data_IF_305093785676
#
_entry.id   IF_305093785676
#
_cell.length_a   1.000
_cell.length_b   1.000
_cell.length_c   1.000
_cell.angle_alpha   90.00
_cell.angle_beta   90.00
_cell.angle_gamma   90.00
#
_symmetry.space_group_name_H-M   'P 1'
#
loop_
_entity.id
_entity.type
_entity.pdbx_description
1 polymer ?
#
# COMPACT_ATOMS: atom_id res chain seq x y z
N UNK A 1 -1.42 0.99 -20.40
CA UNK A 1 -2.83 -0.04 -20.66
C UNK A 1 -2.70 -0.42 -18.98
N UNK A 2 -3.42 0.07 -17.92
CA UNK A 2 -3.54 0.12 -16.88
C UNK A 2 -3.74 -0.98 -16.35
N UNK A 3 -3.02 -2.38 -15.58
CA UNK A 3 -3.78 -3.32 -15.32
C UNK A 3 -4.38 -2.64 -14.12
N UNK A 4 -6.27 -2.96 -14.14
CA UNK A 4 -7.35 -2.82 -12.95
C UNK A 4 -6.79 -4.10 -12.11
N UNK A 5 -6.61 -4.18 -11.00
CA UNK A 5 -6.40 -5.19 -10.10
C UNK A 5 -8.13 -5.08 -9.84
N UNK A 6 -8.90 -6.34 -10.50
CA UNK A 6 -10.21 -6.48 -10.26
C UNK A 6 -9.92 -7.87 -9.16
N UNK A 7 -10.68 -7.25 -8.06
CA UNK A 7 -10.81 -8.13 -6.62
C UNK A 7 -12.46 -9.11 -7.51
N UNK A 8 -11.89 -10.38 -7.66
CA UNK A 8 -12.67 -11.37 -8.41
C UNK A 8 -11.95 -12.64 -7.56
N UNK A 9 -12.27 -13.15 -6.28
CA UNK A 9 -12.56 -14.32 -6.15
C UNK A 9 -14.02 -14.28 -5.46
N UNK A 10 -14.54 -15.44 -5.51
CA UNK A 10 -15.66 -16.17 -5.55
C UNK A 10 -16.60 -15.46 -4.28
N UNK A 11 -17.50 -15.25 -3.74
CA UNK A 11 -18.28 -15.05 -2.80
C UNK A 11 -19.22 -16.04 -1.72
N UNK A 12 -18.68 -17.05 -2.18
CA UNK A 12 -19.05 -18.45 -1.32
C UNK A 12 -18.63 -18.19 0.33
N UNK A 13 -18.97 -18.45 0.65
CA UNK A 13 -18.69 -18.31 2.87
C UNK A 13 -18.74 -17.33 3.13
N UNK A 14 -18.51 -16.02 2.72
CA UNK A 14 -18.68 -14.67 3.95
C UNK A 14 -20.18 -15.21 4.47
N UNK A 15 -20.19 -15.41 5.66
CA UNK A 15 -20.99 -15.31 7.06
C UNK A 15 -21.61 -13.83 6.39
N UNK A 16 -23.33 -13.50 6.56
CA UNK A 16 -23.90 -12.11 6.11
C UNK A 16 -23.42 -11.87 7.53
N UNK A 17 -22.48 -10.51 7.53
CA UNK A 17 -22.37 -9.96 8.58
C UNK A 17 -22.71 -8.19 8.73
N UNK A 18 -23.31 -7.74 9.69
CA UNK A 18 -23.66 -6.53 9.03
C UNK A 18 -23.47 -5.54 8.37
N UNK A 19 -23.96 -4.94 7.85
CA UNK A 19 -23.12 -4.08 6.81
C UNK A 19 -22.52 -2.92 7.53
N UNK A 20 -21.55 -2.39 6.81
CA UNK A 20 -20.87 -1.25 7.39
C UNK A 20 -21.59 -0.04 7.73
N UNK A 21 -20.94 0.43 8.97
CA UNK A 21 -21.95 1.83 9.38
C UNK A 21 -21.32 3.04 8.55
N UNK A 22 -22.23 4.02 7.99
CA UNK A 22 -21.71 4.98 7.89
C UNK A 22 -21.61 6.01 8.60
N UNK A 23 -20.18 6.33 9.17
CA UNK A 23 -19.94 7.06 10.59
C UNK A 23 -19.98 8.22 10.03
N UNK A 24 -19.31 9.20 8.77
CA UNK A 24 -19.29 10.20 8.28
C UNK A 24 -19.57 10.43 6.75
N UNK A 25 -19.54 11.39 6.48
CA UNK A 25 -20.14 11.87 4.70
C UNK A 25 -20.02 13.26 4.93
N UNK A 26 -18.86 13.48 4.11
CA UNK A 26 -18.46 15.05 3.82
C UNK A 26 -18.35 15.02 2.18
N UNK A 27 -17.66 16.21 1.86
CA UNK A 27 -17.60 17.02 0.64
C UNK A 27 -16.24 16.11 -0.41
N UNK A 28 -15.50 15.57 0.59
CA UNK A 28 -14.27 14.97 0.55
C UNK A 28 -13.66 13.50 0.85
N UNK A 29 -14.34 13.12 1.63
CA UNK A 29 -14.06 11.68 2.00
C UNK A 29 -15.58 10.96 2.94
N UNK A 30 -15.67 9.35 2.91
CA UNK A 30 -16.49 8.93 4.32
C UNK A 30 -15.47 8.25 4.57
N UNK A 31 -16.36 8.04 5.87
CA UNK A 31 -15.41 6.92 6.87
C UNK A 31 -17.00 5.87 7.39
N UNK A 32 -16.85 4.31 7.20
CA UNK A 32 -17.63 3.74 7.00
C UNK A 32 -16.90 2.93 8.26
N UNK A 33 -17.90 2.51 9.52
CA UNK A 33 -17.23 1.53 10.51
C UNK A 33 -18.02 -0.31 10.13
N UNK A 34 -16.92 -1.31 10.53
CA UNK A 34 -17.53 -2.45 10.53
C UNK A 34 -16.63 -2.94 11.91
N UNK A 35 -18.29 -3.58 12.51
CA UNK A 35 -18.04 -4.02 13.57
C UNK A 35 -17.24 -5.36 13.82
N UNK A 36 -16.16 -5.50 14.33
CA UNK A 36 -15.63 -7.15 13.96
C UNK A 36 -15.20 -7.62 15.66
N UNK A 37 -14.51 -8.82 15.73
CA UNK A 37 -14.15 -9.05 17.24
C UNK A 37 -12.96 -9.46 17.25
N UNK A 38 -11.96 -8.11 16.66
CA UNK A 38 -10.58 -8.02 17.09
C UNK A 38 -10.41 -7.32 18.28
N UNK A 39 -9.04 -7.73 18.56
CA UNK A 39 -8.74 -6.37 20.04
C UNK A 39 -7.96 -5.35 19.63
N UNK A 40 -7.67 -5.30 18.28
CA UNK A 40 -7.26 -3.72 17.88
C UNK A 40 -8.27 -3.18 16.82
N UNK A 41 -8.39 -2.15 16.67
CA UNK A 41 -9.09 -1.44 15.64
C UNK A 41 -8.26 -1.10 14.22
N UNK A 42 -8.54 -1.65 12.86
CA UNK A 42 -7.98 -1.47 12.21
C UNK A 42 -8.74 -0.28 11.29
N UNK A 43 -7.63 0.49 11.04
CA UNK A 43 -7.66 2.10 9.95
C UNK A 43 -7.08 1.88 9.04
N UNK A 44 -7.93 1.87 8.03
CA UNK A 44 -7.76 1.81 6.51
C UNK A 44 -8.04 2.92 5.68
N UNK A 45 -7.41 3.47 4.69
CA UNK A 45 -6.91 4.80 4.23
C UNK A 45 -7.32 4.02 2.69
N UNK A 46 -8.30 4.53 1.89
CA UNK A 46 -8.67 4.61 0.54
C UNK A 46 -7.25 4.41 -0.61
N UNK A 47 -6.76 3.60 -1.62
CA UNK A 47 -5.88 4.18 -2.41
C UNK A 47 -6.75 4.70 -3.63
N UNK A 48 -6.11 5.01 -4.17
CA UNK A 48 -6.71 6.76 -5.71
C UNK A 48 -7.84 6.10 -6.42
N UNK A 49 -8.01 4.79 -6.87
CA UNK A 49 -8.53 4.00 -7.67
C UNK A 49 -9.77 3.59 -6.86
N UNK A 50 -9.24 3.34 -5.45
CA UNK A 50 -10.58 3.27 -4.58
C UNK A 50 -11.59 4.20 -3.97
N UNK A 51 -12.74 4.50 -5.09
CA UNK A 51 -13.59 5.58 -4.60
C UNK A 51 -15.07 5.66 -3.68
N UNK A 52 -15.42 6.51 -2.96
CA UNK A 52 -16.29 5.94 -1.86
C UNK A 52 -17.51 6.02 -2.51
N UNK A 53 -18.02 4.57 -2.32
CA UNK A 53 -19.65 4.29 -2.80
C UNK A 53 -20.37 4.33 -1.06
N UNK A 54 -20.40 4.18 -0.03
CA UNK A 54 -21.11 4.67 0.90
C UNK A 54 -21.70 3.05 1.33
N UNK A 55 -20.60 2.24 1.17
CA UNK A 55 -21.01 1.07 0.84
C UNK A 55 -19.98 0.08 1.67
N UNK A 56 -18.62 0.11 0.67
CA UNK A 56 -17.61 -0.78 1.47
C UNK A 56 -16.48 0.65 0.95
N UNK A 57 -14.74 -0.45 2.14
CA UNK A 57 -13.96 0.28 2.06
C UNK A 57 -12.87 -0.41 1.63
N UNK A 58 -11.50 0.06 1.17
CA UNK A 58 -10.42 -0.69 1.11
C UNK A 58 -9.69 -1.07 1.86
N UNK A 59 -9.75 -2.70 2.14
CA UNK A 59 -9.62 -3.86 3.04
C UNK A 59 -10.95 -4.04 3.63
N UNK A 60 -11.92 -3.98 2.72
CA UNK A 60 -13.59 -4.47 3.47
C UNK A 60 -13.60 -6.02 3.91
N UNK A 61 -12.58 -6.75 2.43
CA UNK A 61 -12.81 -7.97 2.45
C UNK A 61 -11.73 -8.54 3.17
N UNK A 62 -10.61 -8.13 3.78
CA UNK A 62 -9.98 -8.35 4.79
C UNK A 62 -10.24 -8.38 5.69
N UNK A 63 -10.98 -6.92 6.28
CA UNK A 63 -11.84 -7.13 7.29
C UNK A 63 -12.70 -7.71 8.00
N UNK A 64 -13.93 -8.25 6.84
CA UNK A 64 -14.63 -9.10 7.25
C UNK A 64 -14.37 -10.88 7.29
N UNK A 65 -13.32 -11.11 6.50
CA UNK A 65 -13.20 -12.63 6.12
C UNK A 65 -12.01 -12.49 7.59
N UNK A 66 -11.68 -11.97 8.13
CA UNK A 66 -10.63 -12.12 9.59
C UNK A 66 -11.30 -11.93 10.51
N UNK A 67 -12.26 -11.00 10.32
CA UNK A 67 -13.38 -10.81 11.94
C UNK A 67 -12.70 -9.65 12.39
N UNK A 68 -12.36 -8.67 11.69
CA UNK A 68 -12.12 -7.08 12.28
C UNK A 68 -12.66 -6.15 12.69
N UNK A 69 -12.67 -5.44 13.80
CA UNK A 69 -12.89 -4.25 13.81
C UNK A 69 -12.43 -3.31 12.96
N UNK A 70 -12.94 -2.50 12.47
CA UNK A 70 -12.23 -1.37 11.04
C UNK A 70 -13.17 -0.64 10.92
N UNK A 71 -12.38 0.59 11.02
CA UNK A 71 -12.95 1.74 10.13
C UNK A 71 -12.32 1.93 8.82
N UNK A 72 -13.11 1.89 7.47
CA UNK A 72 -12.79 2.30 6.37
C UNK A 72 -12.63 3.96 6.12
N UNK A 73 -11.80 4.36 5.76
CA UNK A 73 -11.82 5.96 5.62
C UNK A 73 -11.34 6.19 3.73
N UNK A 74 -12.53 6.88 3.33
CA UNK A 74 -12.67 6.85 1.72
C UNK A 74 -12.95 7.74 1.22
N UNK A 75 -11.29 8.17 0.20
CA UNK A 75 -11.43 9.35 -0.45
C UNK A 75 -13.09 9.64 -1.70
N UNK A 76 -13.63 10.35 -1.83
CA UNK A 76 -14.40 10.85 -3.08
C UNK A 76 -14.02 10.92 -4.61
N UNK A 77 -12.77 11.38 -4.39
CA UNK A 77 -11.77 12.01 -5.46
C UNK A 77 -10.31 11.62 -5.02
N UNK A 78 -9.15 12.02 -6.05
CA UNK A 78 -7.98 11.54 -5.74
C UNK A 78 -7.26 13.39 -4.87
N UNK A 79 -7.86 13.30 -3.82
CA UNK A 79 -7.48 14.65 -3.24
C UNK A 79 -6.60 14.38 -1.71
N UNK A 80 -6.14 13.22 -1.28
CA UNK A 80 -5.23 13.00 -0.18
C UNK A 80 -6.08 13.47 0.67
N UNK A 81 -7.53 13.23 1.10
CA UNK A 81 -7.55 13.14 2.66
C UNK A 81 -7.15 14.99 3.58
N UNK A 82 -8.27 15.35 2.58
CA UNK A 82 -8.28 17.08 2.97
C UNK A 82 -8.17 17.22 4.46
N UNK A 83 -7.05 18.18 4.84
CA UNK A 83 -7.14 18.24 6.69
C UNK A 83 -8.37 18.80 7.23
N UNK A 84 -9.47 19.95 7.16
CA UNK A 84 -10.67 20.37 7.54
C UNK A 84 -11.09 19.07 7.65
N UNK A 85 -11.61 18.11 6.89
CA UNK A 85 -11.99 16.61 6.11
C UNK A 85 -11.75 16.22 7.79
N UNK A 86 -10.72 15.70 7.67
CA UNK A 86 -9.79 14.57 8.54
C UNK A 86 -10.02 15.17 10.11
N UNK A 87 -10.11 16.54 9.89
CA UNK A 87 -10.21 17.05 11.38
C UNK A 87 -11.81 17.15 12.33
N UNK A 88 -12.69 17.11 11.26
CA UNK A 88 -14.46 16.67 11.00
C UNK A 88 -14.67 15.48 11.62
N UNK A 89 -14.06 14.38 10.75
CA UNK A 89 -13.77 13.11 11.01
C UNK A 89 -13.07 12.75 12.41
N UNK A 90 -11.89 13.11 12.99
CA UNK A 90 -11.56 12.42 14.09
C UNK A 90 -12.51 12.95 15.27
N UNK A 91 -13.33 14.39 15.26
CA UNK A 91 -14.59 14.70 16.22
C UNK A 91 -15.70 13.38 15.95
N UNK A 92 -16.24 12.87 15.06
CA UNK A 92 -17.27 11.49 14.52
C UNK A 92 -16.92 10.18 15.08
N UNK A 93 -15.40 10.28 14.87
CA UNK A 93 -14.55 9.18 15.43
C UNK A 93 -14.42 8.92 16.64
N UNK A 94 -14.35 9.85 17.55
CA UNK A 94 -14.09 9.75 19.54
C UNK A 94 -14.54 8.60 19.86
N UNK A 95 -15.70 8.44 19.89
CA UNK A 95 -16.65 7.82 20.89
C UNK A 95 -15.83 6.13 19.98
N UNK A 96 -15.53 5.79 19.02
CA UNK A 96 -15.35 4.28 18.19
C UNK A 96 -13.70 4.16 18.69
N UNK A 97 -13.10 5.21 18.24
CA UNK A 97 -11.39 5.38 18.97
C UNK A 97 -11.25 5.07 20.06
N UNK A 98 -12.13 5.62 20.90
CA UNK A 98 -12.07 5.23 22.61
C UNK A 98 -12.41 3.73 22.99
N UNK A 99 -12.81 3.61 22.47
CA UNK A 99 -13.06 1.75 22.40
C UNK A 99 -12.18 1.06 22.19
N UNK A 100 -10.77 1.29 21.88
CA UNK A 100 -9.56 0.51 21.23
C UNK A 100 -8.22 1.51 21.79
N UNK A 101 -7.81 0.29 22.73
CA UNK A 101 -6.67 0.84 23.31
C UNK A 101 -5.15 0.59 21.94
N UNK A 102 -5.94 -0.85 20.44
CA UNK A 102 -4.75 -0.42 19.86
C UNK A 102 -5.45 -0.13 18.85
N UNK A 103 -4.68 0.71 17.74
CA UNK A 103 -5.74 1.00 16.16
C UNK A 103 -4.20 1.14 15.12
N UNK A 104 -4.10 0.42 14.52
CA UNK A 104 -3.17 0.28 13.84
C UNK A 104 -3.86 0.67 11.78
N UNK A 105 -2.93 2.02 11.84
CA UNK A 105 -3.03 2.24 10.02
C UNK A 105 -2.31 1.75 9.05
N UNK A 106 -3.81 1.20 7.66
CA UNK A 106 -3.05 0.78 6.93
C UNK A 106 -3.67 1.23 6.23
N UNK A 107 -2.56 1.08 4.96
CA UNK A 107 -2.83 2.57 3.77
C UNK A 107 -1.43 1.72 2.34
N UNK A 108 -1.93 1.68 1.10
CA UNK A 108 -1.02 1.58 0.29
C UNK A 108 -1.43 3.22 -1.11
N UNK A 109 -0.32 3.46 -1.03
CA UNK A 109 -0.04 4.78 -1.97
C UNK A 109 -0.63 6.12 -1.36
N UNK A 110 -1.67 6.51 -1.80
CA UNK A 110 -2.05 7.71 -1.01
C UNK A 110 -2.98 7.01 0.06
N UNK A 111 -2.99 6.05 0.43
CA UNK A 111 -3.68 5.20 1.84
C UNK A 111 -2.74 5.34 2.73
N UNK A 112 -1.46 5.08 2.32
CA UNK A 112 -0.48 5.34 3.32
C UNK A 112 0.21 6.24 3.98
N UNK A 113 -0.15 7.58 2.42
CA UNK A 113 -0.08 9.04 3.09
C UNK A 113 -1.45 9.04 4.57
N UNK A 114 -2.29 8.83 3.88
CA UNK A 114 -3.88 9.05 5.14
C UNK A 114 -3.01 8.75 6.26
N UNK A 115 -2.87 7.35 6.79
CA UNK A 115 -2.63 6.55 7.37
C UNK A 115 -1.14 7.09 8.39
N UNK A 116 -0.25 7.53 7.37
CA UNK A 116 1.35 8.64 8.36
C UNK A 116 0.50 9.73 8.80
N UNK A 117 -0.03 10.35 7.90
CA UNK A 117 -0.33 12.14 7.66
C UNK A 117 -1.40 12.01 8.65
N UNK A 118 -2.11 11.26 9.09
CA UNK A 118 -2.85 11.43 10.18
C UNK A 118 -3.07 10.39 11.53
N UNK A 119 -2.01 9.87 11.81
CA UNK A 119 -1.89 8.97 12.86
C UNK A 119 -1.72 9.76 13.78
N UNK A 120 -1.37 10.92 14.56
CA UNK A 120 -1.90 11.39 15.87
C UNK A 120 -2.92 11.88 15.97
N UNK A 121 -3.84 12.43 15.22
CA UNK A 121 -4.87 12.81 15.05
C UNK A 121 -5.97 12.10 15.22
N UNK A 122 -5.67 10.70 14.91
CA UNK A 122 -6.36 9.35 14.77
C UNK A 122 -5.81 8.51 15.71
N UNK A 123 -4.76 8.48 16.87
CA UNK A 123 -4.40 7.76 17.89
C UNK A 123 -4.09 6.69 17.48
N UNK A 124 -3.35 6.60 16.28
CA UNK A 124 -2.70 5.40 15.62
C UNK A 124 -1.37 4.83 16.78
N UNK A 125 -1.70 3.51 17.22
CA UNK A 125 -0.74 2.89 17.54
C UNK A 125 0.52 2.04 16.88
N UNK A 126 0.10 1.85 15.89
CA UNK A 126 0.99 0.91 14.88
C UNK A 126 0.98 1.46 14.01
N UNK A 127 1.78 1.74 12.55
CA UNK A 127 1.62 2.18 11.13
C UNK A 127 2.09 0.97 10.45
N UNK A 128 1.45 0.50 9.04
CA UNK A 128 1.60 -0.13 8.02
C UNK A 128 1.38 0.52 7.01
N UNK A 129 2.72 0.97 6.52
CA UNK A 129 2.37 2.03 5.35
C UNK A 129 3.56 0.93 4.04
N UNK A 130 2.62 0.64 2.80
CA UNK A 130 2.80 0.25 1.86
C UNK A 130 3.46 1.27 0.19
N UNK A 131 4.43 1.63 0.44
CA UNK A 131 4.87 2.66 -1.23
C UNK A 131 4.23 4.08 -0.19
N UNK A 132 4.35 4.50 0.28
CA UNK A 132 3.39 5.73 0.64
C UNK A 132 4.04 6.72 -0.11
N UNK A 133 2.67 7.30 -0.25
CA UNK A 133 3.24 8.91 -1.40
C UNK A 133 3.32 10.20 0.03
N UNK A 134 4.49 11.16 0.02
CA UNK A 134 4.58 12.13 1.25
C UNK A 134 3.89 13.29 1.01
N UNK A 135 3.45 13.80 -0.19
CA UNK A 135 2.88 14.90 -0.99
C UNK A 135 2.38 14.63 -2.42
N UNK A 136 1.65 15.20 -3.14
CA UNK A 136 1.49 15.60 -4.23
C UNK A 136 1.80 17.28 -4.75
N UNK A 137 1.96 17.98 -3.98
CA UNK A 137 2.72 19.38 -4.06
C UNK A 137 4.19 19.35 -5.28
N UNK A 138 3.96 19.74 -5.96
CA UNK A 138 5.40 19.54 -7.75
C UNK A 138 6.19 20.42 -6.54
N UNK A 139 6.19 21.40 -5.84
CA UNK A 139 6.91 22.04 -4.98
C UNK A 139 8.45 20.96 -3.97
N UNK A 140 7.21 19.66 -3.67
CA UNK A 140 7.76 18.55 -2.33
C UNK A 140 8.69 17.55 -3.12
N UNK A 141 7.44 17.42 -4.47
CA UNK A 141 7.94 16.04 -5.05
C UNK A 141 8.81 16.13 -6.18
N UNK A 142 9.36 17.60 -7.02
CA UNK A 142 9.99 17.69 -7.63
C UNK A 142 9.91 16.94 -9.58
N UNK A 143 11.05 16.54 -9.48
CA UNK A 143 10.94 15.92 -10.90
C UNK A 143 10.91 14.24 -10.74
N UNK A 144 10.91 14.01 -9.47
CA UNK A 144 11.41 12.33 -9.03
C UNK A 144 9.25 12.00 -9.34
N UNK A 145 8.75 12.27 -8.99
CA UNK A 145 7.12 11.69 -9.00
C UNK A 145 5.78 13.13 -9.78
N UNK A 146 5.93 13.59 -10.52
CA UNK A 146 5.66 14.35 -10.91
C UNK A 146 3.96 13.93 -11.44
N UNK A 147 4.07 12.59 -11.26
CA UNK A 147 2.46 12.08 -11.50
C UNK A 147 1.16 12.41 -11.07
N UNK A 148 0.87 12.78 -10.04
CA UNK A 148 -0.35 13.29 -9.09
C UNK A 148 -0.41 14.59 -9.32
N UNK A 149 0.62 15.71 -9.45
CA UNK A 149 0.79 16.88 -9.06
C UNK A 149 -0.58 18.08 -9.95
N UNK A 150 -1.05 17.41 -10.71
CA UNK A 150 -2.41 17.61 -11.34
C UNK A 150 -3.48 17.78 -10.47
N UNK A 151 -3.38 17.05 -9.18
CA UNK A 151 -4.92 16.53 -8.34
C UNK A 151 -4.14 17.64 -7.09
N UNK A 152 -3.13 18.34 -7.23
CA UNK A 152 -2.50 19.53 -6.10
C UNK A 152 -3.80 20.73 -6.33
N UNK A 153 -4.50 21.58 -5.28
CA UNK A 153 -4.97 22.50 -5.07
C UNK A 153 -5.14 22.87 -3.71
N UNK A 154 -3.86 24.28 -3.75
CA UNK A 154 -3.49 25.01 -2.88
C UNK A 154 -4.69 25.21 -1.54
N UNK A 155 -6.07 25.61 -1.96
CA UNK A 155 -7.05 25.90 -1.15
C UNK A 155 -7.33 24.38 -0.37
N UNK A 156 -7.03 23.30 -0.77
CA UNK A 156 -7.24 22.04 -0.78
C UNK A 156 -6.16 21.49 0.09
N UNK A 157 -4.89 21.30 0.42
CA UNK A 157 -3.99 20.65 0.04
C UNK A 157 -2.78 21.66 1.37
N UNK A 158 -2.98 23.14 2.00
CA UNK A 158 -2.80 23.40 2.75
C UNK A 158 -1.96 22.23 3.86
N UNK A 159 -0.71 22.69 3.71
CA UNK A 159 -0.26 21.98 5.31
C UNK A 159 -0.40 20.54 4.87
N UNK A 160 -0.63 19.74 3.13
CA UNK A 160 -0.35 18.12 3.05
C UNK A 160 1.09 17.64 3.15
N UNK A 161 1.84 18.46 3.75
CA UNK A 161 3.78 17.79 3.66
C UNK A 161 3.59 16.97 5.08
N UNK A 162 3.66 15.86 5.17
CA UNK A 162 4.27 15.10 6.59
C UNK A 162 5.13 15.47 7.11
N UNK A 163 4.81 16.27 8.63
CA UNK A 163 5.41 16.94 9.72
C UNK A 163 5.65 16.08 10.97
N UNK A 164 6.61 16.42 11.63
CA UNK A 164 7.06 15.61 12.15
C UNK A 164 5.72 15.52 13.90
N UNK A 165 4.98 15.84 13.74
CA UNK A 165 3.99 15.98 15.02
C UNK A 165 2.95 14.57 14.05
N UNK A 166 2.76 14.49 12.85
CA UNK A 166 1.76 14.23 12.41
C UNK A 166 2.07 12.59 12.63
N UNK A 167 2.65 11.87 13.01
CA UNK A 167 3.05 10.62 13.42
C UNK A 167 4.54 10.28 14.39
N UNK A 168 3.84 10.21 15.67
CA UNK A 168 4.78 9.79 16.74
C UNK A 168 4.58 8.34 16.59
N UNK A 169 3.23 7.32 16.34
CA UNK A 169 3.52 6.21 16.35
C UNK A 169 4.30 5.36 15.80
N UNK A 170 4.82 4.07 16.35
CA UNK A 170 5.85 3.09 15.65
C UNK A 170 5.54 2.66 14.56
N UNK A 171 6.08 1.67 13.80
CA UNK A 171 5.44 0.68 12.57
C UNK A 171 6.24 1.05 11.31
N UNK A 172 5.89 0.26 10.46
CA UNK A 172 6.92 0.25 9.27
C UNK A 172 6.42 0.51 7.95
N UNK A 173 7.35 1.21 6.76
CA UNK A 173 7.36 1.55 5.59
C UNK A 173 8.06 0.60 4.55
N UNK A 174 7.15 0.26 4.08
CA UNK A 174 7.33 -1.30 2.80
C UNK A 174 7.38 -0.29 1.72
N UNK A 175 8.32 -0.23 0.71
CA UNK A 175 8.48 0.09 -0.47
C UNK A 175 10.09 -0.64 -1.23
N UNK A 176 9.61 -0.65 -2.74
CA UNK A 176 10.94 -1.22 -3.47
C UNK A 176 11.89 -0.06 -3.90
N UNK A 177 13.14 -0.23 -2.75
CA UNK A 177 14.26 0.70 -3.04
C UNK A 177 14.85 0.64 -5.21
N UNK A 178 14.59 0.01 -5.74
CA UNK A 178 14.37 0.11 -6.87
C UNK A 178 13.70 1.45 -7.73
N UNK A 179 12.78 1.82 -7.13
CA UNK A 179 11.43 2.60 -7.97
C UNK A 179 12.24 4.10 -6.74
N UNK A 180 12.39 4.84 -8.01
CA UNK A 180 12.83 5.90 -7.46
C UNK A 180 11.80 6.96 -7.09
N UNK A 181 10.47 7.11 -7.53
CA UNK A 181 9.24 7.82 -6.94
C UNK A 181 9.27 7.26 -5.10
N UNK A 182 8.99 6.35 -5.46
CA UNK A 182 8.40 5.33 -3.79
C UNK A 182 10.02 5.70 -3.02
N UNK A 183 11.32 5.55 -3.46
CA UNK A 183 12.05 5.88 -2.47
C UNK A 183 12.28 7.31 -1.85
N UNK A 184 12.07 7.77 -3.30
CA UNK A 184 12.15 9.71 -2.67
C UNK A 184 11.18 10.08 -2.01
N UNK A 185 9.75 9.38 -1.67
CA UNK A 185 8.78 9.57 -0.70
C UNK A 185 8.78 9.07 0.65
N UNK A 186 9.37 7.57 0.92
CA UNK A 186 9.90 7.19 1.63
C UNK A 186 11.18 7.63 2.36
N UNK A 187 11.77 8.19 1.70
CA UNK A 187 12.69 9.19 2.49
C UNK A 187 12.48 10.22 3.06
N UNK A 188 11.23 11.03 2.62
CA UNK A 188 10.44 12.44 3.21
C UNK A 188 9.83 11.45 4.37
N UNK A 189 9.13 10.94 4.10
CA UNK A 189 8.13 10.10 5.42
C UNK A 189 9.21 9.68 6.20
N UNK A 190 10.12 8.92 6.47
CA UNK A 190 11.16 8.47 7.47
C UNK A 190 11.87 9.94 8.57
N UNK A 191 11.88 10.51 7.41
CA UNK A 191 12.31 12.12 8.22
C UNK A 191 11.29 12.96 8.99
N UNK A 192 10.47 12.71 8.38
CA UNK A 192 9.17 13.79 9.35
C UNK A 192 8.19 12.25 10.39
N UNK A 193 8.46 11.47 10.16
CA UNK A 193 8.19 10.05 11.21
C UNK A 193 9.14 9.18 11.68
N UNK A 194 10.10 9.83 12.76
CA UNK A 194 11.23 8.96 13.04
C UNK A 194 11.13 7.75 13.75
N UNK A 195 9.73 7.19 13.64
CA UNK A 195 9.59 6.03 14.60
C UNK A 195 9.05 4.87 13.76
N UNK A 196 8.81 5.19 12.27
CA UNK A 196 8.88 4.08 11.14
C UNK A 196 10.05 3.74 10.65
N UNK A 197 10.20 2.05 10.55
CA UNK A 197 11.02 1.38 10.07
C UNK A 197 11.32 1.03 9.00
N UNK A 198 11.88 1.09 8.13
CA UNK A 198 12.29 0.47 6.49
C UNK A 198 12.56 -0.63 6.72
N UNK A 199 11.11 -1.43 5.45
CA UNK A 199 11.75 -2.91 5.57
C UNK A 199 10.99 -2.91 3.37
N UNK A 200 12.49 -3.05 3.31
CA UNK A 200 12.62 -3.23 1.84
C UNK A 200 11.81 -4.07 1.04
N UNK A 201 10.81 -3.84 -0.27
CA UNK A 201 10.36 -5.17 -1.31
C UNK A 201 10.77 -5.14 -2.12
N UNK A 202 12.16 -5.40 -2.59
CA UNK A 202 12.64 -5.27 -4.04
C UNK A 202 12.13 -6.04 -4.82
N UNK A 203 11.80 -5.36 -6.23
CA UNK A 203 12.02 -6.11 -7.44
C UNK A 203 9.97 -6.15 -7.65
N UNK A 204 10.00 -5.10 -6.79
CA UNK A 204 7.95 -5.27 -6.56
C UNK A 204 7.30 -3.55 -7.78
N UNK A 205 8.34 -2.69 -8.05
CA UNK A 205 7.97 -1.92 -8.35
C UNK A 205 6.80 -0.95 -7.31
N UNK A 206 5.98 0.03 -7.48
CA UNK A 206 5.17 0.19 -6.95
C UNK A 206 4.44 -0.37 -6.52
N UNK A 207 3.34 -1.41 -6.55
CA UNK A 207 2.64 -2.52 -6.20
C UNK A 207 3.09 -2.99 -4.99
N UNK A 208 3.49 -2.64 -3.92
CA UNK A 208 4.10 -3.96 -2.86
C UNK A 208 2.58 -4.47 -2.61
N UNK A 209 1.74 -4.03 -2.03
CA UNK A 209 0.24 -4.56 -1.89
C UNK A 209 0.36 -5.58 -2.47
N UNK A 210 0.51 -5.74 -3.68
CA UNK A 210 0.55 -7.06 -4.33
C UNK A 210 1.37 -8.54 -3.26
N UNK A 211 2.22 -7.96 -2.83
CA UNK A 211 2.64 -9.01 -2.03
C UNK A 211 1.57 -9.67 -1.33
N UNK A 212 0.82 -9.19 -0.70
CA UNK A 212 -0.07 -9.35 0.25
C UNK A 212 -1.43 -9.22 0.33
N UNK A 213 -1.73 -9.73 -1.05
CA UNK A 213 -3.29 -9.41 -1.23
C UNK A 213 -3.95 -10.06 -0.82
N UNK A 214 -3.65 -11.62 -0.65
CA UNK A 214 -4.54 -12.15 -0.08
C UNK A 214 -5.22 -11.77 1.62
N UNK A 215 -6.18 -12.35 2.05
CA UNK A 215 -6.64 -11.75 3.19
C UNK A 215 -5.43 -13.00 4.03
N UNK A 216 -4.80 -14.04 4.17
CA UNK A 216 -3.87 -14.63 4.63
C UNK A 216 -2.30 -13.99 4.67
N UNK A 217 -2.08 -13.40 3.07
CA UNK A 217 -1.03 -12.70 3.59
C UNK A 217 -0.83 -11.07 4.35
N UNK A 218 -2.10 -10.64 3.81
CA UNK A 218 -2.16 -9.20 4.71
C UNK A 218 -2.65 -9.47 6.51
N UNK A 219 -3.07 -10.50 6.98
CA UNK A 219 -3.52 -11.10 8.33
C UNK A 219 -1.61 -11.09 8.90
N UNK A 220 -0.85 -11.86 7.89
CA UNK A 220 0.46 -11.78 8.42
C UNK A 220 1.16 -10.99 8.55
N UNK A 221 0.98 -9.77 7.83
CA UNK A 221 1.90 -8.88 7.79
C UNK A 221 0.98 -7.71 8.69
N UNK A 222 -0.36 -8.27 9.28
CA UNK A 222 -0.16 -6.95 10.19
C UNK A 222 -0.11 -7.21 11.30
N UNK A 223 -0.47 -8.55 11.69
CA UNK A 223 -0.35 -9.40 12.85
C UNK A 223 1.80 -8.81 13.04
N UNK A 224 3.00 -9.42 12.31
CA UNK A 224 3.88 -9.02 12.18
C UNK A 224 4.24 -7.56 12.13
N UNK A 225 3.39 -6.82 11.38
CA UNK A 225 3.66 -5.27 12.21
C UNK A 225 3.38 -5.27 13.84
N UNK A 226 2.41 -5.33 13.78
CA UNK A 226 1.80 -5.17 15.41
C UNK A 226 2.67 -5.64 16.74
N UNK A 227 3.78 -6.91 16.35
CA UNK A 227 4.50 -6.61 17.23
C UNK A 227 5.93 -6.24 17.25
N UNK A 228 5.77 -5.62 16.72
CA UNK A 228 7.12 -4.30 16.28
C UNK A 228 8.47 -4.98 16.59
N UNK A 229 8.42 -6.03 16.00
CA UNK A 229 9.57 -7.09 16.25
C UNK A 229 10.40 -7.05 14.43
N UNK A 230 11.33 -6.64 13.99
CA UNK A 230 11.95 -6.40 13.23
C UNK A 230 12.53 -7.70 12.35
N UNK A 231 12.85 -8.49 13.49
CA UNK A 231 13.24 -9.70 12.61
C UNK A 231 11.48 -10.99 12.13
N UNK A 232 10.58 -10.56 12.95
CA UNK A 232 9.35 -11.47 12.37
C UNK A 232 9.03 -10.52 11.08
N UNK A 233 8.62 -9.20 11.17
CA UNK A 233 8.44 -8.44 9.62
C UNK A 233 8.99 -9.03 8.74
N UNK A 234 10.48 -8.65 8.90
CA UNK A 234 11.24 -9.23 7.62
C UNK A 234 11.20 -10.60 7.66
N UNK A 235 10.72 -11.55 8.29
CA UNK A 235 10.76 -13.22 7.70
C UNK A 235 9.22 -13.32 6.94
N UNK A 236 8.11 -12.40 7.63
CA UNK A 236 6.89 -12.31 6.97
C UNK A 236 7.47 -11.95 5.36
N UNK A 237 7.86 -10.48 5.78
CA UNK A 237 7.66 -9.96 4.16
C UNK A 237 8.60 -11.06 3.00
N UNK A 238 9.98 -11.87 3.65
CA UNK A 238 10.91 -12.39 2.86
C UNK A 238 9.46 -13.39 2.40
N UNK A 239 8.84 -14.09 2.85
CA UNK A 239 8.24 -15.42 2.91
C UNK A 239 7.41 -15.10 1.30
N UNK A 240 6.53 -13.94 1.96
CA UNK A 240 5.55 -13.37 0.78
C UNK A 240 6.32 -12.71 -0.57
N UNK A 241 7.71 -12.41 -0.59
CA UNK A 241 8.09 -12.04 -1.61
C UNK A 241 8.85 -13.29 -2.44
N UNK A 242 9.15 -14.51 -1.76
CA UNK A 242 9.96 -15.74 -2.32
C UNK A 242 8.40 -16.51 -3.32
N UNK A 243 7.29 -15.85 -2.60
CA UNK A 243 5.71 -16.63 -3.46
C UNK A 243 5.55 -15.35 -4.38
N UNK A 244 6.41 -14.29 -4.80
CA UNK A 244 5.20 -13.39 -5.47
C UNK A 244 5.81 -13.03 -6.96
N UNK A 245 4.57 -13.76 -7.95
CA UNK A 245 4.97 -13.86 -9.38
C UNK A 245 5.03 -12.04 -9.89
N UNK A 246 5.10 -10.65 -9.24
CA UNK A 246 4.78 -9.73 -9.69
C UNK A 246 6.49 -9.22 -9.06
N UNK A 247 7.07 -9.92 -8.26
CA UNK A 247 8.72 -9.78 -8.02
C UNK A 247 9.46 -10.34 -8.65
N UNK A 248 9.29 -12.04 -9.11
CA UNK A 248 10.10 -12.85 -10.12
C UNK A 248 9.68 -12.01 -11.77
N UNK A 249 9.14 -11.50 -12.06
CA UNK A 249 8.87 -10.83 -12.90
C UNK A 249 9.75 -9.46 -12.69
N UNK A 250 9.77 -8.65 -11.71
CA UNK A 250 10.52 -7.83 -12.03
C UNK A 250 11.84 -7.79 -12.04
N UNK A 251 12.46 -8.83 -11.13
CA UNK A 251 13.45 -9.57 -10.98
C UNK A 251 14.42 -10.06 -12.22
N UNK A 252 13.21 -10.60 -13.47
CA UNK A 252 13.69 -10.95 -14.23
C UNK A 252 13.79 -9.77 -15.43
N UNK A 253 13.36 -8.93 -14.99
CA UNK A 253 13.19 -6.98 -15.82
C UNK A 253 14.09 -6.71 -15.46
N UNK A 254 14.77 -6.64 -14.30
CA UNK A 254 16.32 -5.93 -14.05
C UNK A 254 17.04 -6.81 -14.46
N UNK A 255 17.55 -7.82 -14.48
CA UNK A 255 18.44 -8.76 -14.95
C UNK A 255 18.91 -8.78 -16.65
N UNK A 256 17.19 -8.42 -17.58
CA UNK A 256 17.47 -8.43 -18.88
C UNK A 256 18.70 -7.18 -19.76
N UNK A 257 18.55 -6.11 -18.91
CA UNK A 257 19.90 -5.27 -19.78
C UNK A 257 21.12 -5.97 -19.67
N UNK A 258 21.49 -6.33 -18.73
CA UNK A 258 22.69 -6.84 -18.29
C UNK A 258 23.25 -8.75 -18.54
N UNK A 259 21.92 -9.15 -17.85
CA UNK A 259 22.50 -10.94 -17.77
C UNK A 259 21.02 -11.95 -18.54
N UNK A 260 20.90 -10.83 -20.03
CA UNK A 260 19.60 -11.85 -20.32
C UNK A 260 19.76 -13.11 -20.12
N UNK A 261 20.43 -13.71 -20.00
CA UNK A 261 20.56 -15.07 -19.37
C UNK A 261 19.90 -15.72 -18.52
N UNK A 262 20.68 -14.70 -17.40
CA UNK A 262 19.26 -14.84 -16.25
C UNK A 262 18.10 -14.67 -16.36
N UNK A 263 17.80 -13.61 -17.26
CA UNK A 263 16.01 -13.41 -17.62
C UNK A 263 15.77 -14.61 -17.84
N UNK A 264 16.27 -15.18 -18.72
CA UNK A 264 15.72 -16.54 -19.38
C UNK A 264 15.85 -17.80 -18.37
N UNK A 265 16.38 -18.22 -17.58
CA UNK A 265 16.74 -18.89 -16.83
C UNK A 265 15.46 -18.50 -15.37
N UNK A 266 15.39 -17.10 -15.23
CA UNK A 266 14.35 -17.06 -14.22
C UNK A 266 12.76 -17.38 -14.68
N UNK A 267 12.83 -16.93 -15.59
CA UNK A 267 11.36 -17.35 -16.87
C UNK A 267 10.82 -18.79 -16.62
N UNK A 268 12.20 -19.44 -16.81
CA UNK A 268 12.18 -20.80 -17.26
C UNK A 268 11.72 -21.79 -15.70
N UNK A 269 12.79 -21.08 -14.84
CA UNK A 269 12.54 -21.94 -12.83
C UNK A 269 11.32 -21.15 -12.38
N UNK A 270 10.48 -20.42 -12.51
CA UNK A 270 9.28 -19.88 -11.96
C UNK A 270 7.98 -20.08 -12.87
N UNK A 271 8.31 -20.82 -13.87
CA UNK A 271 7.42 -20.84 -14.78
C UNK A 271 5.88 -21.10 -14.50
N UNK A 272 5.73 -21.99 -13.45
CA UNK A 272 4.78 -22.49 -12.69
C UNK A 272 4.13 -21.27 -11.70
N UNK A 273 4.66 -20.25 -11.24
CA UNK A 273 4.51 -19.28 -10.61
C UNK A 273 4.17 -17.87 -11.56
N UNK A 274 4.40 -18.07 -12.77
CA UNK A 274 3.91 -17.07 -13.82
C UNK A 274 3.18 -17.43 -15.20
N UNK A 275 2.26 -16.42 -15.71
CA UNK A 275 1.37 -16.68 -16.02
C UNK A 275 1.93 -17.16 -17.85
N UNK A 276 1.58 -18.04 -18.82
CA UNK A 276 2.37 -18.52 -19.43
C UNK A 276 2.74 -17.27 -20.43
N UNK A 277 2.03 -16.43 -20.93
CA UNK A 277 2.18 -15.20 -21.54
C UNK A 277 3.55 -14.03 -20.69
N UNK A 278 3.48 -14.38 -19.51
CA UNK A 278 4.90 -13.34 -18.93
C UNK A 278 5.95 -14.42 -19.12
N UNK A 279 6.15 -15.59 -18.80
CA UNK A 279 6.92 -16.54 -19.60
C UNK A 279 7.54 -16.40 -21.02
N UNK A 280 6.63 -16.44 -21.96
CA UNK A 280 6.76 -16.24 -23.15
C UNK A 280 7.65 -14.97 -23.51
N UNK A 281 6.62 -14.10 -23.23
CA UNK A 281 7.70 -12.44 -23.13
C UNK A 281 8.72 -12.34 -22.67
N UNK A 282 9.18 -13.01 -21.58
CA UNK A 282 10.42 -12.91 -20.79
C UNK A 282 11.67 -13.42 -21.69
N UNK A 283 11.11 -15.02 -22.18
CA UNK A 283 12.25 -15.69 -23.01
C UNK A 283 12.35 -15.13 -23.79
N UNK A 284 11.27 -14.22 -25.15
CA UNK A 284 11.36 -13.75 -26.18
C UNK A 284 12.88 -12.39 -26.18
N UNK A 285 12.26 -11.79 -25.14
CA UNK A 285 13.14 -11.18 -24.60
C UNK A 285 14.24 -10.99 -24.64
N UNK A 286 14.60 -11.65 -23.47
CA UNK A 286 15.95 -12.34 -23.18
C UNK A 286 16.83 -13.25 -24.61
N UNK A 287 16.04 -14.10 -25.61
CA UNK A 287 16.60 -14.20 -26.97
C UNK A 287 16.75 -13.27 -27.69
N UNK A 288 16.16 -12.48 -27.88
CA UNK A 288 16.11 -10.82 -28.60
C UNK A 288 17.38 -10.19 -28.25
N UNK A 289 18.01 -10.24 -27.10
CA UNK A 289 18.83 -9.33 -26.22
C UNK A 289 20.44 -9.98 -26.50
N UNK A 290 20.59 -11.27 -25.97
CA UNK A 290 21.57 -12.08 -26.43
C UNK A 290 21.64 -12.28 -27.85
N UNK A 291 21.18 -12.24 -28.94
CA UNK A 291 21.40 -11.78 -30.01
C UNK A 291 22.01 -10.32 -31.15
N UNK A 292 21.08 -9.61 -30.41
CA UNK A 292 21.89 -7.51 -30.09
C UNK A 292 23.44 -8.35 -29.72
N UNK A 293 23.68 -8.85 -28.57
CA UNK A 293 24.97 -8.76 -27.83
C UNK A 293 25.70 -9.75 -28.91
N UNK A 294 25.38 -10.65 -28.94
CA UNK A 294 26.76 -11.75 -30.30
C UNK A 294 26.75 -10.85 -31.60
N UNK A 295 25.82 -9.85 -32.30
CA UNK A 295 25.92 -9.14 -33.73
C UNK A 295 26.74 -7.69 -33.48
N UNK A 296 27.14 -7.24 -32.02
CA UNK A 296 27.61 -6.26 -31.91
C UNK A 296 29.12 -6.76 -31.13
N UNK A 297 29.33 -8.18 -31.19
CA UNK A 297 31.11 -8.46 -30.43
C UNK A 297 31.16 -9.00 -31.72
N UNK A 298 30.67 -9.22 -33.47
CA UNK A 298 31.59 -9.29 -34.48
C UNK A 298 31.78 -8.12 -35.32
#
# INVERSE_FOLDING_TARGET
>A
MTNQVLWLESSKGVMQREPAKLLHDDEHIQALYLEGGSDYLLLTFSEMSFVADGRRFWGDTLARKSDLAAIGIVAKQPNWFPRASMEVLAENLESVLAGYAERVGYGFSMGAYGAVKYADLLGLTTIVALSPQSSINKADVGREDPRYTRHFRPSLHSGMAISSGDCLAPGYILFDPGHRGDTAHGERVMRAASELRRVPVPFTGHETVLAFASTAGANALLNACRSLDDLIVRRVVRAALAANPNRIRGLAYACLARHPRWTFSIASRYAEKLTPEDVAKLQSLARRKLKRQRAASR
#
